data_IF_418984192812
#
_entry.id   IF_418984192812
#
_cell.length_a   1.000
_cell.length_b   1.000
_cell.length_c   1.000
_cell.angle_alpha   90.00
_cell.angle_beta   90.00
_cell.angle_gamma   90.00
#
_symmetry.space_group_name_H-M   'P 1'
#
loop_
_entity.id
_entity.type
_entity.pdbx_description
1 polymer ?
#
# COMPACT_ATOMS: atom_id res chain seq x y z
N UNK A 1 -9.25 -46.81 3.50
CA UNK A 1 -9.30 -45.69 2.52
C UNK A 1 -9.25 -44.50 2.55
N UNK A 2 -8.27 -44.17 2.48
CA UNK A 2 -8.24 -42.67 2.76
C UNK A 2 -8.86 -41.51 1.80
N UNK A 3 -9.72 -40.98 1.98
CA UNK A 3 -10.51 -39.96 0.93
C UNK A 3 -9.29 -38.71 0.67
N UNK A 4 -8.36 -38.92 0.09
CA UNK A 4 -7.51 -37.72 -0.79
C UNK A 4 -8.51 -36.20 -0.72
N UNK A 5 -8.60 -35.45 -0.01
CA UNK A 5 -8.98 -33.65 -0.27
C UNK A 5 -8.51 -33.23 -1.84
N UNK A 6 -8.88 -33.68 -2.54
CA UNK A 6 -8.24 -32.74 -3.93
C UNK A 6 -9.12 -31.28 -3.69
N UNK A 7 -7.66 -30.02 -2.61
CA UNK A 7 -8.63 -28.53 -2.73
C UNK A 7 -8.41 -28.56 -3.92
N UNK A 8 -9.35 -27.98 -4.94
CA UNK A 8 -9.36 -27.11 -6.21
C UNK A 8 -8.47 -25.40 -5.61
N UNK A 9 -7.47 -25.64 -6.14
CA UNK A 9 -7.11 -24.35 -6.38
C UNK A 9 -7.57 -23.52 -7.07
N UNK A 10 -7.93 -22.21 -7.28
CA UNK A 10 -8.47 -22.02 -8.65
C UNK A 10 -7.31 -20.27 -8.34
N UNK A 11 -6.03 -20.75 -9.06
CA UNK A 11 -5.04 -20.01 -9.61
C UNK A 11 -5.07 -19.06 -10.83
N UNK A 12 -5.94 -17.75 -10.69
CA UNK A 12 -5.82 -16.68 -11.12
C UNK A 12 -4.66 -16.18 -11.82
N UNK A 13 -3.85 -16.01 -12.49
CA UNK A 13 -3.21 -15.41 -13.15
C UNK A 13 -3.36 -14.02 -13.76
N UNK A 14 -3.14 -12.82 -13.76
CA UNK A 14 -3.16 -11.62 -14.12
C UNK A 14 -2.15 -11.61 -15.00
N UNK A 15 -1.70 -11.20 -16.12
CA UNK A 15 -0.55 -10.74 -17.16
C UNK A 15 -0.33 -9.06 -16.61
N UNK A 16 0.90 -8.50 -16.56
CA UNK A 16 0.83 -7.10 -16.41
C UNK A 16 0.57 -6.66 -18.05
N UNK A 17 -0.64 -6.02 -17.94
CA UNK A 17 -0.96 -5.17 -19.49
C UNK A 17 0.23 -4.02 -19.76
N UNK A 18 0.42 -3.57 -21.05
CA UNK A 18 1.02 -2.28 -21.54
C UNK A 18 0.47 -2.09 -22.32
N UNK A 19 -0.46 -0.75 -22.65
CA UNK A 19 -1.09 -0.35 -23.52
C UNK A 19 0.01 -0.32 -24.75
N UNK A 20 -0.75 -0.82 -26.33
CA UNK A 20 0.00 -1.01 -27.73
C UNK A 20 0.44 0.47 -28.06
N UNK A 21 -0.28 1.17 -27.70
CA UNK A 21 0.83 2.54 -27.74
C UNK A 21 1.88 3.54 -27.10
N UNK A 22 2.14 2.26 -26.38
CA UNK A 22 3.10 2.29 -25.87
C UNK A 22 4.78 1.31 -25.72
N UNK A 23 5.80 1.48 -25.54
CA UNK A 23 6.63 0.20 -25.49
C UNK A 23 8.01 0.56 -24.72
N UNK A 24 8.24 -0.63 -23.78
CA UNK A 24 8.98 -0.54 -22.84
C UNK A 24 10.57 -0.13 -23.35
N UNK A 25 11.34 0.28 -22.62
CA UNK A 25 12.33 0.98 -22.94
C UNK A 25 13.50 0.74 -21.30
N UNK A 26 15.02 0.51 -22.06
CA UNK A 26 15.79 0.21 -20.63
C UNK A 26 16.43 1.58 -20.47
N UNK A 27 16.79 2.25 -19.26
CA UNK A 27 17.89 2.79 -19.00
C UNK A 27 18.99 2.59 -18.33
N UNK A 28 20.07 2.49 -19.36
CA UNK A 28 21.18 2.07 -19.12
C UNK A 28 21.64 2.68 -17.30
N UNK A 29 22.58 1.70 -16.42
CA UNK A 29 23.17 0.97 -16.62
C UNK A 29 21.67 -0.53 -16.11
N UNK A 30 20.87 -0.06 -15.47
CA UNK A 30 20.39 -1.25 -14.91
C UNK A 30 18.35 -0.52 -14.83
N UNK A 31 18.29 0.49 -15.09
CA UNK A 31 16.26 0.88 -15.16
C UNK A 31 15.50 0.88 -16.36
N UNK A 32 14.33 0.52 -15.94
CA UNK A 32 13.35 0.25 -17.74
C UNK A 32 12.20 1.84 -17.04
N UNK A 33 11.86 1.57 -18.26
CA UNK A 33 10.62 2.55 -18.03
C UNK A 33 9.78 2.20 -19.00
N UNK A 34 8.62 2.63 -19.68
CA UNK A 34 7.90 3.04 -21.27
C UNK A 34 7.75 4.06 -21.53
N UNK A 35 7.82 4.24 -22.82
CA UNK A 35 7.19 5.55 -23.64
C UNK A 35 6.31 4.97 -24.73
N UNK A 36 5.70 6.30 -24.51
CA UNK A 36 4.44 6.54 -25.72
C UNK A 36 5.13 6.80 -27.28
N UNK A 37 4.53 6.16 -27.89
CA UNK A 37 4.59 5.32 -29.03
C UNK A 37 3.97 5.93 -30.39
N UNK A 38 2.77 6.48 -30.05
CA UNK A 38 1.70 7.17 -30.26
C UNK A 38 1.22 7.92 -29.38
N UNK A 39 0.08 9.13 -29.68
CA UNK A 39 -0.68 9.52 -28.75
C UNK A 39 -0.87 8.97 -28.01
N UNK A 40 -1.64 9.50 -26.62
CA UNK A 40 -2.24 8.58 -25.67
C UNK A 40 -3.37 9.26 -25.11
N UNK A 41 -4.72 9.63 -25.48
CA UNK A 41 -5.64 10.06 -24.93
C UNK A 41 -5.63 10.05 -23.56
N UNK A 42 -5.84 11.08 -22.70
CA UNK A 42 -6.53 11.39 -20.75
C UNK A 42 -7.78 10.04 -20.91
N UNK A 43 -7.90 9.46 -19.83
CA UNK A 43 -8.52 8.39 -19.60
C UNK A 43 -8.24 6.81 -20.51
N UNK A 44 -7.23 6.87 -20.87
CA UNK A 44 -6.83 5.46 -21.61
C UNK A 44 -6.26 4.36 -20.40
N UNK A 45 -6.42 3.33 -20.21
CA UNK A 45 -5.64 2.36 -19.66
C UNK A 45 -4.23 2.28 -20.17
N UNK A 46 -3.00 2.78 -19.36
CA UNK A 46 -1.78 2.47 -19.85
C UNK A 46 -1.14 0.84 -19.07
N UNK A 47 -1.25 0.67 -17.91
CA UNK A 47 -0.62 -0.55 -17.37
C UNK A 47 -1.39 -0.83 -16.40
N UNK A 48 -1.59 -2.29 -16.43
CA UNK A 48 -1.65 -3.21 -15.55
C UNK A 48 -0.72 -3.77 -14.34
N UNK A 49 -0.74 -3.93 -12.80
CA UNK A 49 -0.32 -4.81 -12.00
C UNK A 49 -0.57 -6.03 -11.73
N UNK A 50 -0.37 -7.12 -12.49
CA UNK A 50 -0.81 -8.83 -12.05
C UNK A 50 0.05 -9.34 -11.05
N UNK A 51 0.11 -10.58 -11.03
CA UNK A 51 1.20 -11.15 -10.42
C UNK A 51 0.42 -11.77 -8.89
N UNK A 52 1.31 -12.29 -7.78
CA UNK A 52 0.82 -13.16 -6.84
C UNK A 52 0.39 -12.21 -5.40
N UNK A 53 -0.34 -12.71 -5.05
CA UNK A 53 -0.84 -11.83 -3.60
C UNK A 53 -0.51 -12.23 -2.61
N UNK A 54 0.80 -11.38 -1.90
CA UNK A 54 1.08 -12.20 -0.71
C UNK A 54 1.37 -10.81 0.42
N UNK A 55 1.32 -11.46 1.84
CA UNK A 55 1.76 -10.57 3.09
C UNK A 55 3.13 -10.19 2.93
N UNK A 56 3.31 -9.21 3.93
CA UNK A 56 4.97 -8.31 3.68
C UNK A 56 5.24 -9.40 4.29
N UNK A 57 5.69 -10.04 4.82
CA UNK A 57 6.48 -11.09 5.58
C UNK A 57 6.83 -11.95 4.56
N UNK A 58 6.06 -12.20 3.55
CA UNK A 58 6.40 -13.46 2.39
C UNK A 58 6.61 -12.49 1.03
N UNK A 59 6.92 -11.72 0.83
CA UNK A 59 6.99 -10.35 0.03
C UNK A 59 8.65 -10.39 0.59
N UNK A 60 9.05 -9.82 1.57
CA UNK A 60 9.91 -9.38 1.88
C UNK A 60 11.14 -10.66 1.43
N UNK A 61 10.96 -11.69 1.11
CA UNK A 61 11.81 -12.77 1.34
C UNK A 61 12.26 -13.50 -0.08
N UNK A 62 11.49 -12.14 -0.98
CA UNK A 62 12.05 -11.90 -2.59
C UNK A 62 12.58 -10.90 -2.72
N UNK A 63 13.80 -11.29 -4.19
CA UNK A 63 15.00 -10.43 -4.66
C UNK A 63 14.59 -8.75 -5.15
N UNK A 64 15.31 -8.24 -4.83
CA UNK A 64 14.76 -6.33 -4.77
C UNK A 64 14.34 -6.38 -5.97
N UNK A 65 14.93 -6.95 -7.45
CA UNK A 65 14.54 -6.52 -8.57
C UNK A 65 12.96 -6.77 -8.83
N UNK A 66 12.68 -8.10 -8.07
CA UNK A 66 11.09 -8.70 -8.51
C UNK A 66 10.47 -7.90 -7.40
N UNK A 67 11.05 -7.66 -6.40
CA UNK A 67 10.02 -6.25 -5.61
C UNK A 67 10.00 -4.95 -5.93
N UNK A 68 10.70 -4.37 -6.58
CA UNK A 68 10.67 -3.32 -7.18
C UNK A 68 9.61 -2.83 -8.70
N UNK A 69 9.23 -3.96 -8.69
CA UNK A 69 8.05 -4.12 -9.82
C UNK A 69 6.31 -4.56 -9.45
N UNK A 70 6.22 -4.36 -8.09
CA UNK A 70 5.54 -5.18 -7.13
C UNK A 70 4.67 -4.03 -7.03
N UNK A 71 3.04 -3.93 -6.72
CA UNK A 71 2.68 -3.17 -6.08
C UNK A 71 1.52 -3.00 -4.84
N UNK A 72 1.72 -2.38 -3.92
CA UNK A 72 0.53 -2.71 -2.28
C UNK A 72 -0.65 -2.49 -2.87
N UNK A 73 -1.65 -3.31 -2.77
CA UNK A 73 -3.40 -3.00 -2.61
C UNK A 73 -3.89 -3.07 -1.92
N UNK A 74 -3.27 -3.62 0.13
CA UNK A 74 -3.86 -3.13 1.00
C UNK A 74 -2.84 -3.13 2.15
N UNK A 75 -2.93 -2.97 3.15
CA UNK A 75 -1.76 -2.85 4.26
C UNK A 75 -1.13 -4.08 4.74
N UNK A 76 -1.56 -5.39 4.48
CA UNK A 76 -0.82 -6.60 4.57
C UNK A 76 -0.89 -7.32 3.29
N UNK A 77 -1.01 -6.78 2.32
CA UNK A 77 -1.42 -7.30 0.56
C UNK A 77 -0.69 -6.58 -0.30
N UNK A 78 0.27 -6.86 -0.69
CA UNK A 78 1.17 -6.62 -2.26
C UNK A 78 1.26 -7.76 -3.17
N UNK A 79 0.90 -7.05 -4.37
CA UNK A 79 0.74 -8.11 -5.73
C UNK A 79 2.46 -8.23 -5.86
N UNK A 80 2.95 -9.34 -5.80
CA UNK A 80 4.46 -9.66 -6.45
C UNK A 80 4.32 -9.78 -7.67
N UNK A 81 5.12 -8.88 -8.19
CA UNK A 81 5.57 -8.88 -9.91
C UNK A 81 5.94 -10.58 -10.21
N UNK A 82 5.59 -10.44 -11.51
CA UNK A 82 5.81 -11.90 -12.30
C UNK A 82 7.17 -12.97 -12.51
N UNK A 83 7.81 -13.80 -12.16
CA UNK A 83 9.23 -14.35 -12.04
C UNK A 83 9.44 -13.44 -13.00
N UNK A 84 9.21 -13.40 -14.55
CA UNK A 84 9.76 -12.81 -15.43
C UNK A 84 9.46 -11.58 -15.35
N UNK A 85 9.97 -10.55 -15.95
CA UNK A 85 9.55 -8.80 -16.20
C UNK A 85 8.70 -9.10 -17.48
N UNK A 86 7.55 -8.39 -17.49
CA UNK A 86 6.71 -7.95 -18.44
C UNK A 86 6.54 -6.82 -18.72
N UNK A 87 6.10 -6.32 -20.13
CA UNK A 87 6.14 -4.41 -20.16
C UNK A 87 5.23 -3.86 -19.40
N UNK A 88 4.30 -4.45 -18.92
CA UNK A 88 3.46 -3.58 -18.11
C UNK A 88 4.37 -3.12 -16.55
N UNK A 89 5.45 -3.92 -16.46
CA UNK A 89 6.14 -3.61 -15.03
C UNK A 89 7.18 -1.97 -15.34
N UNK A 90 6.98 -1.55 -16.05
CA UNK A 90 7.46 -0.81 -16.62
C UNK A 90 7.27 0.91 -16.75
N UNK A 91 6.66 1.32 -15.27
CA UNK A 91 6.20 2.63 -15.29
C UNK A 91 7.21 2.90 -14.10
N UNK A 92 7.99 3.67 -14.36
CA UNK A 92 8.56 5.18 -13.33
C UNK A 92 7.91 5.91 -12.22
N UNK A 93 8.42 5.63 -11.55
CA UNK A 93 7.86 6.92 -10.73
C UNK A 93 8.28 8.74 -11.25
N UNK A 94 7.67 9.68 -11.36
CA UNK A 94 7.79 10.67 -11.30
C UNK A 94 7.33 11.49 -9.72
N UNK A 95 7.54 12.83 -9.85
CA UNK A 95 6.70 13.58 -8.63
C UNK A 95 5.75 14.67 -9.32
N UNK A 96 5.91 14.62 -10.68
CA UNK A 96 5.13 15.38 -11.75
C UNK A 96 4.76 14.33 -12.88
N UNK A 97 3.77 13.70 -12.55
CA UNK A 97 3.70 12.28 -13.06
C UNK A 97 2.56 12.74 -14.45
N UNK A 98 2.25 11.69 -15.57
CA UNK A 98 1.50 11.94 -16.10
C UNK A 98 0.57 10.64 -16.39
N UNK A 99 0.40 10.08 -15.57
CA UNK A 99 -0.31 8.82 -15.20
C UNK A 99 -0.49 8.54 -13.67
N UNK A 100 -1.59 8.06 -13.36
CA UNK A 100 -2.24 7.67 -11.91
C UNK A 100 -2.88 6.23 -11.73
N UNK A 101 -3.39 6.41 -10.10
CA UNK A 101 -4.31 5.18 -10.42
C UNK A 101 -5.87 5.02 -10.69
N UNK A 102 -6.12 4.21 -11.43
CA UNK A 102 -7.88 4.27 -11.71
C UNK A 102 -8.09 3.14 -10.65
N UNK A 103 -7.90 2.11 -9.91
CA UNK A 103 -8.13 0.81 -9.14
C UNK A 103 -7.21 0.32 -8.57
N UNK A 104 -7.15 -0.78 -7.66
CA UNK A 104 -5.99 -1.28 -7.04
C UNK A 104 -4.85 -1.53 -8.10
N UNK A 105 -5.10 -1.94 -9.26
CA UNK A 105 -4.06 -2.56 -10.09
C UNK A 105 -3.54 -1.85 -11.68
N UNK A 106 -4.30 -0.89 -11.79
CA UNK A 106 -4.78 -0.07 -13.08
C UNK A 106 -4.09 1.38 -12.92
N UNK A 107 -3.44 1.44 -14.38
CA UNK A 107 -2.77 3.02 -13.87
C UNK A 107 -3.57 3.44 -15.60
N UNK A 108 -4.06 4.61 -15.21
CA UNK A 108 -4.61 5.56 -16.40
C UNK A 108 -3.85 6.92 -16.88
N UNK A 109 -4.17 7.08 -18.14
CA UNK A 109 -3.47 8.43 -18.53
C UNK A 109 -4.36 9.37 -17.63
N UNK A 110 -3.55 10.41 -17.14
CA UNK A 110 -4.34 11.66 -16.23
C UNK A 110 -4.60 13.19 -17.16
N UNK A 111 -4.00 12.77 -18.35
CA UNK A 111 -4.13 13.93 -19.48
C UNK A 111 -3.75 13.03 -21.15
N UNK A 112 -4.05 14.06 -21.81
CA UNK A 112 -3.30 13.63 -23.51
C UNK A 112 -1.91 13.68 -23.06
N UNK A 113 -1.10 12.67 -23.77
CA UNK A 113 0.47 12.17 -23.37
C UNK A 113 1.00 11.99 -24.83
N UNK A 114 1.66 12.99 -25.46
CA UNK A 114 2.34 13.02 -26.41
C UNK A 114 3.12 11.79 -27.17
N UNK A 115 3.69 11.39 -28.66
CA UNK A 115 4.61 10.47 -28.86
C UNK A 115 5.79 10.91 -27.98
N UNK A 116 6.77 9.59 -27.14
CA UNK A 116 8.07 9.88 -26.69
C UNK A 116 7.98 10.08 -25.50
N UNK A 117 6.88 10.95 -25.36
CA UNK A 117 6.63 11.20 -23.31
C UNK A 117 6.54 10.14 -22.79
N UNK A 118 7.53 9.85 -21.17
CA UNK A 118 7.97 8.66 -20.37
C UNK A 118 6.58 8.42 -20.01
N UNK A 119 6.23 7.29 -19.47
CA UNK A 119 4.98 7.16 -18.85
C UNK A 119 5.19 6.78 -17.13
N UNK A 120 4.74 7.43 -16.68
CA UNK A 120 5.09 7.51 -15.43
C UNK A 120 4.28 7.52 -14.16
N UNK A 121 4.03 7.73 -12.66
CA UNK A 121 2.96 7.58 -12.00
C UNK A 121 3.36 7.73 -10.77
N UNK A 122 2.91 8.50 -9.26
CA UNK A 122 3.73 8.97 -8.68
C UNK A 122 3.76 7.80 -7.26
N UNK A 123 3.99 7.24 -6.93
CA UNK A 123 4.29 5.90 -6.01
C UNK A 123 3.28 6.14 -4.91
N UNK A 124 3.14 7.48 -4.29
CA UNK A 124 2.25 8.06 -3.34
C UNK A 124 0.64 7.69 -4.04
N UNK A 125 -0.03 7.47 -4.87
CA UNK A 125 -1.01 7.22 -5.35
C UNK A 125 -1.25 5.69 -5.12
N UNK A 126 -0.13 4.60 -4.96
CA UNK A 126 -0.59 3.28 -4.85
C UNK A 126 0.50 2.27 -3.10
N UNK A 127 1.31 3.16 -3.18
CA UNK A 127 2.07 2.72 -1.53
C UNK A 127 2.51 3.50 -0.61
N UNK A 128 2.31 2.66 0.49
CA UNK A 128 2.26 3.43 2.01
C UNK A 128 3.57 2.57 3.03
N UNK A 129 4.50 1.77 1.74
CA UNK A 129 5.50 0.99 3.48
C UNK A 129 6.88 0.92 2.78
N UNK A 130 7.56 0.83 3.48
CA UNK A 130 8.88 1.69 3.13
C UNK A 130 9.38 0.48 1.99
N UNK A 131 9.55 -0.33 1.35
CA UNK A 131 9.81 -1.12 0.89
C UNK A 131 9.86 -0.20 -0.54
N UNK A 132 9.51 0.52 -0.66
CA UNK A 132 9.64 1.32 -2.26
C UNK A 132 10.06 2.65 -2.03
N UNK A 133 10.61 3.43 -0.85
CA UNK A 133 11.61 4.08 -0.55
C UNK A 133 12.71 4.09 -1.12
N UNK A 134 12.78 5.52 -2.10
CA UNK A 134 14.21 5.78 -2.59
C UNK A 134 14.61 7.00 -2.92
N UNK A 135 15.65 7.78 -2.97
CA UNK A 135 16.39 8.53 -3.51
C UNK A 135 16.16 8.96 -5.16
N UNK A 136 15.16 10.10 -5.18
CA UNK A 136 14.49 11.00 -6.09
C UNK A 136 15.30 11.12 -7.22
N UNK A 137 15.45 10.93 -8.78
CA UNK A 137 16.26 11.69 -9.56
C UNK A 137 14.92 11.85 -10.85
N UNK A 138 14.28 11.75 -10.74
CA UNK A 138 12.95 12.31 -11.72
C UNK A 138 13.41 13.09 -12.73
N UNK A 139 14.02 14.53 -12.09
CA UNK A 139 14.15 15.64 -12.80
C UNK A 139 13.46 16.82 -13.05
N UNK A 140 11.85 16.54 -12.53
CA UNK A 140 11.36 17.44 -12.43
C UNK A 140 11.19 18.81 -11.73
N UNK A 141 10.77 19.93 -11.86
CA UNK A 141 11.03 21.46 -10.95
C UNK A 141 9.99 20.63 -9.80
N UNK A 142 9.36 20.20 -9.55
CA UNK A 142 8.40 19.57 -8.43
C UNK A 142 9.30 18.37 -7.59
N UNK A 143 10.52 17.86 -7.88
CA UNK A 143 10.69 16.40 -7.65
C UNK A 143 10.95 16.72 -5.87
N UNK A 144 10.92 15.66 -5.32
CA UNK A 144 10.99 15.89 -3.29
C UNK A 144 12.51 15.65 -3.14
N UNK A 145 13.18 14.87 -4.19
CA UNK A 145 14.38 14.19 -3.84
C UNK A 145 14.54 13.17 -3.42
N UNK A 146 13.38 12.95 -2.46
CA UNK A 146 13.00 11.48 -2.01
C UNK A 146 11.73 10.94 -1.81
N UNK A 147 11.29 9.74 -2.20
CA UNK A 147 10.22 9.41 -2.55
C UNK A 147 10.25 8.49 -0.85
N UNK A 148 9.00 8.91 0.28
CA UNK A 148 9.12 7.89 1.35
C UNK A 148 7.34 7.51 1.42
N UNK A 149 7.46 6.26 2.06
CA UNK A 149 6.14 6.07 2.90
C UNK A 149 4.96 6.46 3.33
N UNK A 150 5.57 7.61 3.48
CA UNK A 150 3.95 8.41 4.20
C UNK A 150 3.93 9.78 3.45
N UNK A 151 4.50 10.10 2.07
CA UNK A 151 4.15 10.96 0.96
C UNK A 151 2.87 11.00 0.64
N UNK A 152 2.29 10.13 0.61
CA UNK A 152 0.52 10.12 0.85
C UNK A 152 -0.08 11.14 1.87
N UNK A 153 0.01 11.45 2.57
CA UNK A 153 -0.12 12.10 3.98
C UNK A 153 0.06 13.34 3.49
N UNK A 154 0.71 14.14 2.45
CA UNK A 154 1.45 15.01 1.66
C UNK A 154 0.18 16.10 1.59
N UNK A 155 -0.45 17.28 1.84
CA UNK A 155 -1.89 18.43 1.41
C UNK A 155 -1.97 18.50 -0.34
N UNK A 156 -0.12 18.65 -0.37
CA UNK A 156 0.02 19.29 -1.84
C UNK A 156 -0.58 17.60 -2.64
N UNK A 157 -0.12 16.51 -2.31
CA UNK A 157 -0.22 15.52 -3.18
C UNK A 157 -1.75 14.88 -3.04
N UNK A 158 -2.42 15.08 -1.81
CA UNK A 158 -3.95 14.80 -1.62
C UNK A 158 -4.91 15.60 -2.93
N UNK A 159 -4.73 17.15 -2.79
CA UNK A 159 -4.95 17.62 -4.07
C UNK A 159 -4.57 17.72 -4.90
N UNK A 160 -3.55 17.43 -5.17
CA UNK A 160 -3.13 17.11 -6.89
C UNK A 160 -3.60 16.01 -7.51
N UNK A 161 -3.47 15.06 -6.86
CA UNK A 161 -3.94 13.39 -7.18
C UNK A 161 -5.02 12.97 -7.10
N UNK A 162 -6.20 14.13 -6.60
CA UNK A 162 -7.71 13.80 -6.08
C UNK A 162 -8.10 13.01 -7.45
N UNK A 163 -8.86 11.66 -6.93
CA UNK A 163 -9.41 10.84 -7.75
C UNK A 163 -8.33 9.90 -8.32
N UNK A 164 -7.37 10.02 -8.58
CA UNK A 164 -5.99 9.03 -8.90
C UNK A 164 -5.28 8.35 -7.60
N UNK A 165 -5.62 7.99 -6.60
CA UNK A 165 -5.31 6.84 -5.26
C UNK A 165 -5.63 5.96 -5.56
N UNK A 166 -5.16 4.69 -5.59
CA UNK A 166 -5.37 3.22 -5.60
C UNK A 166 -6.95 3.46 -4.34
N UNK A 167 -7.67 2.64 -4.06
CA UNK A 167 -8.32 2.46 -3.07
C UNK A 167 -7.86 2.27 -1.95
N UNK A 168 -6.49 1.63 -1.94
CA UNK A 168 -5.83 1.44 -0.84
C UNK A 168 -5.94 2.83 0.20
N UNK A 169 -5.20 3.37 -0.43
CA UNK A 169 -4.45 5.38 -0.33
C UNK A 169 -5.90 5.56 -0.12
N UNK A 170 -6.37 5.85 -0.83
CA UNK A 170 -7.95 6.23 -0.25
C UNK A 170 -8.61 6.47 0.63
N UNK A 171 -8.96 4.87 1.27
CA UNK A 171 -9.18 4.02 2.50
C UNK A 171 -8.17 4.65 3.58
N UNK A 172 -7.02 4.85 3.62
CA UNK A 172 -6.48 5.79 4.49
C UNK A 172 -5.92 6.95 4.71
N UNK A 173 -6.24 7.82 3.57
CA UNK A 173 -6.46 9.15 3.61
C UNK A 173 -8.11 9.70 4.23
N UNK A 174 -8.98 8.96 3.94
CA UNK A 174 -10.11 9.00 4.45
C UNK A 174 -10.16 8.38 6.63
N UNK A 175 -9.41 7.17 6.38
CA UNK A 175 -8.95 7.24 8.11
C UNK A 175 -8.53 7.99 8.94
N UNK A 176 -7.32 8.96 7.93
CA UNK A 176 -6.60 10.12 9.38
C UNK A 176 -7.84 11.29 9.22
N UNK A 177 -9.00 11.27 8.37
CA UNK A 177 -9.86 11.76 8.87
C UNK A 177 -10.68 11.82 9.69
N UNK A 178 -10.62 10.17 10.30
CA UNK A 178 -11.53 10.12 11.19
C UNK A 178 -10.72 9.24 12.47
N UNK A 179 -9.80 9.60 12.27
CA UNK A 179 -8.05 9.23 13.47
C UNK A 179 -8.44 10.16 14.88
N UNK A 180 -8.70 9.66 16.07
CA UNK A 180 -9.02 10.54 17.15
C UNK A 180 -8.22 9.62 18.19
N UNK A 181 -7.83 10.27 19.11
CA UNK A 181 -7.62 9.98 20.44
C UNK A 181 -7.91 9.84 21.16
N UNK A 182 -8.16 8.50 22.06
CA UNK A 182 -8.94 8.04 23.20
C UNK A 182 -9.09 9.09 24.14
N UNK A 183 -10.29 8.95 24.46
CA UNK A 183 -10.86 9.93 25.85
C UNK A 183 -10.66 9.41 26.95
N UNK A 184 -11.28 10.06 28.00
CA UNK A 184 -11.18 9.02 29.20
C UNK A 184 -12.14 8.19 29.28
N UNK A 185 -13.24 8.39 28.49
CA UNK A 185 -14.60 7.31 28.53
C UNK A 185 -13.99 6.45 27.94
N UNK A 186 -13.20 6.27 26.69
CA UNK A 186 -12.86 5.00 25.51
C UNK A 186 -11.74 4.53 26.81
N UNK A 187 -10.76 4.92 27.74
CA UNK A 187 -9.95 3.95 28.25
C UNK A 187 -10.56 3.28 28.86
N UNK A 188 -11.80 3.97 30.14
CA UNK A 188 -12.68 3.28 31.01
C UNK A 188 -13.28 2.53 30.28
N UNK A 189 -14.06 2.37 29.59
CA UNK A 189 -14.94 1.74 28.96
C UNK A 189 -14.18 -0.04 28.24
N UNK A 190 -12.52 0.27 27.77
CA UNK A 190 -11.76 -0.53 27.40
C UNK A 190 -11.32 -1.57 28.52
N UNK A 191 -11.16 -0.97 29.26
CA UNK A 191 -10.37 -1.59 30.62
C UNK A 191 -11.73 -2.43 31.36
N UNK A 192 -12.90 -1.56 31.21
CA UNK A 192 -13.82 -2.35 31.90
C UNK A 192 -14.54 -3.76 31.28
N UNK A 193 -13.99 -3.84 29.56
CA UNK A 193 -14.30 -4.76 28.70
C UNK A 193 -12.96 -5.90 28.83
N UNK A 194 -11.92 -5.35 29.11
CA UNK A 194 -10.79 -5.87 28.85
C UNK A 194 -10.50 -7.61 29.70
N UNK A 195 -10.77 -7.37 30.50
CA UNK A 195 -10.77 -8.83 31.56
C UNK A 195 -11.78 -9.71 31.21
N UNK A 196 -12.78 -9.33 30.67
CA UNK A 196 -14.05 -10.45 29.90
C UNK A 196 -13.80 -10.74 28.43
N UNK A 197 -13.66 -9.39 27.51
CA UNK A 197 -13.54 -9.70 25.91
C UNK A 197 -11.93 -8.84 25.56
N UNK A 198 -10.47 -8.81 25.78
CA UNK A 198 -9.75 -8.31 25.76
C UNK A 198 -9.85 -8.27 24.51
N UNK A 199 -9.33 -8.64 23.23
CA UNK A 199 -9.51 -9.08 21.76
C UNK A 199 -10.07 -7.90 21.15
N UNK A 200 -11.81 -7.98 21.84
CA UNK A 200 -13.35 -6.99 21.47
C UNK A 200 -12.76 -5.27 22.36
N UNK A 201 -12.08 -5.22 23.37
CA UNK A 201 -11.75 -4.43 24.09
C UNK A 201 -10.03 -3.01 23.42
N UNK A 202 -9.48 -3.98 22.76
CA UNK A 202 -8.06 -3.55 22.23
C UNK A 202 -8.63 -3.73 20.75
N UNK A 203 -9.39 -3.79 20.29
CA UNK A 203 -9.37 -3.80 18.80
C UNK A 203 -10.46 -2.49 18.80
N UNK A 204 -11.42 -2.44 19.55
CA UNK A 204 -12.24 -1.40 19.51
C UNK A 204 -11.58 0.51 19.56
N UNK A 205 -10.85 0.03 20.54
CA UNK A 205 -9.60 1.33 21.13
C UNK A 205 -8.91 1.49 19.63
N UNK A 206 -7.54 0.91 19.39
CA UNK A 206 -7.25 0.75 17.88
C UNK A 206 -8.13 1.21 16.64
N UNK A 207 -9.08 0.48 16.58
CA UNK A 207 -9.79 0.72 15.21
C UNK A 207 -10.36 2.77 15.58
N UNK A 208 -10.31 3.34 16.83
CA UNK A 208 -10.88 5.04 16.99
C UNK A 208 -9.63 5.73 17.28
N UNK A 209 -8.44 4.90 17.63
CA UNK A 209 -6.89 5.78 17.17
C UNK A 209 -6.78 5.46 15.84
N UNK A 210 -6.82 4.60 15.07
CA UNK A 210 -6.63 4.60 13.47
C UNK A 210 -7.75 5.29 12.60
N UNK A 211 -9.16 5.79 13.02
CA UNK A 211 -9.87 5.61 12.25
C UNK A 211 -10.52 4.32 11.15
N UNK A 212 -10.48 3.59 11.48
CA UNK A 212 -10.98 2.39 10.75
C UNK A 212 -11.96 1.76 11.16
N UNK A 213 -12.80 1.95 11.38
CA UNK A 213 -14.27 1.19 12.13
C UNK A 213 -14.18 -0.49 11.30
N UNK A 214 -14.11 -0.68 10.80
CA UNK A 214 -13.98 -1.87 10.10
C UNK A 214 -12.69 -3.06 9.84
N UNK A 215 -11.78 -1.95 10.62
CA UNK A 215 -10.13 -2.79 10.20
C UNK A 215 -10.45 -4.64 11.26
N UNK A 216 -9.76 -5.60 10.57
CA UNK A 216 -9.59 -6.57 11.32
C UNK A 216 -8.50 -6.22 12.72
N UNK A 217 -8.13 -7.03 13.73
CA UNK A 217 -7.15 -7.06 14.34
C UNK A 217 -6.09 -7.20 13.86
N UNK A 218 -6.15 -8.29 12.56
CA UNK A 218 -4.66 -8.30 11.97
C UNK A 218 -4.08 -6.96 11.13
N UNK A 219 -4.85 -6.23 10.59
CA UNK A 219 -4.71 -4.87 10.13
C UNK A 219 -4.15 -4.10 10.99
N UNK A 220 -5.15 -4.21 12.05
CA UNK A 220 -4.57 -2.55 13.07
C UNK A 220 -3.26 -3.42 13.50
N UNK A 221 -2.87 -4.52 14.17
CA UNK A 221 -1.50 -4.56 14.25
C UNK A 221 -0.49 -4.50 13.28
N UNK A 222 -0.46 -4.89 12.44
CA UNK A 222 0.12 -4.82 10.84
C UNK A 222 0.51 -3.42 10.85
N UNK A 223 -0.22 -2.01 11.32
CA UNK A 223 -0.52 -0.84 10.89
C UNK A 223 0.55 0.04 12.64
N UNK A 224 0.18 -1.01 13.41
CA UNK A 224 0.65 -0.41 14.94
C UNK A 224 2.09 -0.56 15.08
N UNK A 225 2.39 -2.06 15.02
CA UNK A 225 3.41 -3.19 15.92
C UNK A 225 4.54 -2.95 14.35
N UNK A 226 5.76 -2.19 14.85
CA UNK A 226 6.95 -2.58 14.36
C UNK A 226 8.28 -3.36 14.32
N UNK A 227 7.82 -4.45 14.84
CA UNK A 227 8.67 -5.68 15.36
C UNK A 227 8.05 -7.13 14.73
N UNK A 228 8.34 -7.78 13.95
CA UNK A 228 7.83 -9.03 13.63
C UNK A 228 7.55 -9.53 15.18
N UNK A 229 8.38 -9.45 15.90
CA UNK A 229 8.06 -10.15 17.22
C UNK A 229 6.92 -9.68 18.39
N UNK A 230 6.81 -8.43 18.20
CA UNK A 230 5.85 -7.90 18.61
C UNK A 230 4.58 -8.04 17.86
N UNK A 231 4.30 -8.36 16.56
CA UNK A 231 3.18 -8.54 15.74
C UNK A 231 3.20 -9.95 15.97
N UNK A 232 3.67 -10.93 15.69
CA UNK A 232 3.65 -12.31 16.28
C UNK A 232 2.88 -12.11 17.69
N UNK A 233 3.38 -11.82 18.47
CA UNK A 233 2.51 -11.93 19.98
C UNK A 233 1.48 -11.53 20.00
N UNK A 234 1.11 -10.40 19.22
CA UNK A 234 -0.11 -9.89 19.48
C UNK A 234 -1.43 -10.11 18.35
N UNK A 235 -1.05 -10.90 17.82
CA UNK A 235 -2.07 -11.95 16.68
C UNK A 235 -1.65 -13.13 17.09
N UNK A 236 -0.87 -13.72 18.25
CA UNK A 236 -1.18 -15.00 19.11
C UNK A 236 -1.76 -14.87 20.33
N UNK A 237 -2.71 -13.38 20.08
CA UNK A 237 -3.50 -13.42 21.81
C UNK A 237 -2.37 -13.27 22.82
N UNK A 238 -1.04 -13.53 23.21
CA UNK A 238 -0.41 -13.38 24.34
C UNK A 238 -0.82 -12.83 25.06
N UNK A 239 -0.82 -12.98 26.24
CA UNK A 239 -1.63 -12.33 27.76
C UNK A 239 -0.34 -11.34 27.80
N UNK A 240 0.75 -11.26 28.02
CA UNK A 240 1.52 -10.27 28.23
C UNK A 240 1.73 -9.22 27.39
N UNK A 241 1.83 -9.35 26.09
CA UNK A 241 1.55 -8.65 25.23
C UNK A 241 0.44 -7.24 24.60
N UNK A 242 -0.60 -7.90 25.05
CA UNK A 242 -1.77 -7.40 25.00
C UNK A 242 -2.15 -6.49 26.42
N UNK A 243 -1.61 -7.26 27.59
CA UNK A 243 -1.17 -6.09 28.66
C UNK A 243 -0.48 -5.07 28.76
N UNK A 244 0.53 -5.38 28.22
CA UNK A 244 1.58 -4.14 27.64
C UNK A 244 0.86 -3.30 26.23
N UNK A 245 0.13 -3.52 25.66
CA UNK A 245 -0.81 -2.52 24.66
C UNK A 245 -2.12 -1.73 25.42
N UNK A 246 -2.71 -2.38 26.24
CA UNK A 246 -3.63 -2.28 27.02
C UNK A 246 -3.11 -0.72 27.84
N UNK A 247 -1.52 -1.33 28.56
CA UNK A 247 -0.67 0.01 29.17
C UNK A 247 -0.49 0.95 28.01
N UNK A 248 0.13 0.57 27.21
CA UNK A 248 0.26 1.76 26.40
C UNK A 248 -1.10 2.79 25.81
N UNK A 249 -2.03 2.06 25.54
CA UNK A 249 -2.85 2.73 25.54
C UNK A 249 -3.76 3.76 25.90
N UNK A 250 -3.73 3.25 27.44
CA UNK A 250 -3.97 3.71 28.38
C UNK A 250 -3.12 4.96 28.76
N UNK A 251 -1.64 4.92 28.80
CA UNK A 251 -0.60 5.73 28.87
C UNK A 251 -0.77 7.15 27.89
N UNK A 252 -1.60 6.67 26.31
CA UNK A 252 -1.16 7.49 25.19
C UNK A 252 -2.73 8.43 25.19
N UNK A 253 -3.46 8.33 26.29
CA UNK A 253 -4.85 9.70 26.56
C UNK A 253 -4.02 10.72 26.05
N UNK A 254 -4.59 11.10 25.18
CA UNK A 254 -4.58 12.45 24.53
C UNK A 254 -3.16 13.20 23.82
N UNK A 255 -2.23 11.70 23.78
CA UNK A 255 -0.83 11.82 22.83
C UNK A 255 -1.09 11.09 21.36
N UNK A 256 -1.91 10.21 21.64
CA UNK A 256 -1.91 9.31 19.93
C UNK A 256 -0.98 8.81 20.17
N UNK A 257 -1.35 7.21 18.98
CA UNK A 257 -0.20 6.10 18.99
C UNK A 257 0.62 6.52 17.69
#
# INVERSE_FOLDING_TARGET
>A
MSRASTSISLVTTVQNFLTPLAVPFGTPPHGFGSRAIAAIPVGTSVATFGGTALTHATFARYDAERRSRSIQVDTNLIFLGPPKREPGDSINHSCEPNCGMRNATTIIAMRDIAIGEELTFDYAMSDASIYDEFDCNCGTALCRGRVRADDWRLDTLRHRYTGFFSPYIQRRIEAERHRSLLTKRDVEEMLATYDTEPLMALRNALRKCFGMPHATWETLIELMAKQPDEISQLLSLNTDALDQLVGALNETRGAGL
#
